data_IF_383846846137
#
_entry.id   IF_383846846137
#
_cell.length_a   1.000
_cell.length_b   1.000
_cell.length_c   1.000
_cell.angle_alpha   90.00
_cell.angle_beta   90.00
_cell.angle_gamma   90.00
#
_symmetry.space_group_name_H-M   'P 1'
#
loop_
_entity.id
_entity.type
_entity.pdbx_description
1 polymer ?
#
# COMPACT_ATOMS: atom_id res chain seq x y z
N UNK A 1 -33.51 20.03 3.02
CA UNK A 1 -32.99 19.05 4.03
C UNK A 1 -31.79 18.68 4.30
N UNK A 2 -31.26 19.09 4.83
CA UNK A 2 -29.31 18.62 4.93
C UNK A 2 -29.17 17.01 5.17
N UNK A 3 -28.61 16.40 3.81
CA UNK A 3 -28.38 15.25 3.80
C UNK A 3 -27.60 15.10 5.09
N UNK A 4 -27.48 14.47 6.56
CA UNK A 4 -26.71 13.77 6.97
C UNK A 4 -26.13 12.08 7.34
N UNK A 5 -25.24 12.03 7.65
CA UNK A 5 -24.16 10.77 7.25
C UNK A 5 -23.76 10.09 8.11
N UNK A 6 -23.64 9.12 8.74
CA UNK A 6 -22.69 8.66 9.61
C UNK A 6 -21.07 9.36 9.40
N UNK A 7 -20.68 9.15 8.05
CA UNK A 7 -19.08 9.41 7.96
C UNK A 7 -19.20 9.84 6.71
N UNK A 8 -18.61 10.93 6.51
CA UNK A 8 -17.69 11.92 5.36
C UNK A 8 -16.44 11.26 5.20
N UNK A 9 -15.90 10.99 3.78
CA UNK A 9 -15.20 10.32 3.72
C UNK A 9 -14.59 11.18 2.33
N UNK A 10 -12.71 11.97 2.57
CA UNK A 10 -12.35 12.94 1.30
C UNK A 10 -11.51 11.47 1.06
N UNK A 11 -11.48 11.69 -0.28
CA UNK A 11 -11.09 10.92 -1.29
C UNK A 11 -11.50 9.20 -1.50
N UNK A 12 -11.40 9.52 -2.43
CA UNK A 12 -11.91 7.91 -3.07
C UNK A 12 -11.17 6.64 -3.87
N UNK A 13 -9.94 7.32 -3.80
CA UNK A 13 -8.88 6.24 -4.11
C UNK A 13 -9.26 5.16 -3.40
N UNK A 14 -8.51 3.85 -3.54
CA UNK A 14 -8.20 2.49 -3.12
C UNK A 14 -8.86 2.28 -1.40
N UNK A 15 -7.65 2.96 -1.27
CA UNK A 15 -8.18 3.43 0.75
C UNK A 15 -9.29 3.81 0.68
N UNK A 16 -9.64 4.78 0.59
CA UNK A 16 -11.29 5.43 0.51
C UNK A 16 -12.50 4.73 0.27
N UNK A 17 -12.58 4.06 -0.70
CA UNK A 17 -13.40 2.92 -1.46
C UNK A 17 -13.49 1.82 -0.39
N UNK A 18 -12.35 1.18 0.27
CA UNK A 18 -12.55 0.19 0.93
C UNK A 18 -12.83 0.34 1.97
N UNK A 19 -12.37 2.07 2.66
CA UNK A 19 -13.10 2.45 4.40
C UNK A 19 -14.65 2.23 3.97
N UNK A 20 -14.97 3.22 2.57
CA UNK A 20 -16.89 3.10 2.26
C UNK A 20 -17.27 1.77 2.77
N UNK A 21 -16.51 0.61 2.11
CA UNK A 21 -17.30 -0.07 1.59
C UNK A 21 -17.09 -1.30 3.32
N UNK A 22 -16.05 -1.12 3.89
CA UNK A 22 -15.86 -1.72 5.02
C UNK A 22 -16.66 -0.98 6.23
N UNK A 23 -17.04 0.20 6.58
CA UNK A 23 -18.52 1.23 7.20
C UNK A 23 -19.65 0.76 6.83
N UNK A 24 -20.06 0.25 5.41
CA UNK A 24 -21.04 0.33 5.00
C UNK A 24 -21.63 -1.13 5.40
N UNK A 25 -20.61 -2.15 5.99
CA UNK A 25 -21.25 -3.67 5.89
C UNK A 25 -21.69 -3.62 7.68
N UNK A 26 -22.00 -3.01 8.54
CA UNK A 26 -22.41 -2.89 9.50
C UNK A 26 -23.61 -1.77 9.89
N UNK A 27 -23.50 -1.47 8.13
CA UNK A 27 -25.05 -0.68 8.38
C UNK A 27 -24.74 1.23 8.38
N UNK A 28 -23.56 1.26 8.39
CA UNK A 28 -23.59 3.15 8.52
C UNK A 28 -23.17 3.63 7.22
N UNK A 29 -23.98 4.92 6.95
CA UNK A 29 -24.39 5.50 5.65
C UNK A 29 -22.81 6.15 5.60
N UNK A 30 -22.73 6.35 4.33
CA UNK A 30 -21.79 7.35 4.14
C UNK A 30 -21.28 8.00 2.82
N UNK A 31 -21.15 9.40 2.67
CA UNK A 31 -20.62 10.01 1.46
C UNK A 31 -19.33 10.14 1.76
N UNK A 32 -19.30 9.51 0.42
CA UNK A 32 -17.93 9.37 -0.13
C UNK A 32 -17.43 10.46 -1.34
N UNK A 33 -16.63 11.19 -1.27
CA UNK A 33 -15.69 12.70 -2.19
C UNK A 33 -14.61 12.32 -2.80
N UNK A 34 -14.52 12.72 -3.70
CA UNK A 34 -13.42 12.62 -4.57
C UNK A 34 -13.28 14.02 -5.44
N UNK A 35 -12.00 14.66 -5.64
CA UNK A 35 -11.83 15.47 -7.07
C UNK A 35 -11.96 15.58 -8.49
N UNK A 36 -11.78 13.90 -8.33
CA UNK A 36 -11.80 12.70 -9.86
C UNK A 36 -12.64 11.91 -9.55
N UNK A 37 -13.29 11.52 -11.05
CA UNK A 37 -14.37 10.02 -10.61
C UNK A 37 -12.81 9.28 -10.92
N UNK A 38 -13.62 7.87 -9.76
CA UNK A 38 -12.88 6.88 -10.22
C UNK A 38 -12.16 6.11 -11.27
N UNK A 39 -13.35 6.48 -12.34
CA UNK A 39 -13.25 5.71 -13.85
C UNK A 39 -11.87 6.56 -14.69
N UNK A 40 -11.78 7.87 -14.66
CA UNK A 40 -10.99 8.82 -15.02
C UNK A 40 -9.44 8.41 -14.85
N UNK A 41 -9.02 7.41 -14.09
CA UNK A 41 -8.33 7.08 -12.99
C UNK A 41 -7.97 5.58 -13.79
N UNK A 42 -8.75 5.04 -14.99
CA UNK A 42 -8.55 3.65 -15.22
C UNK A 42 -7.92 4.20 -16.64
N UNK A 43 -7.03 3.52 -17.52
CA UNK A 43 -6.46 2.91 -18.51
C UNK A 43 -7.07 2.03 -19.25
N UNK A 44 -7.04 2.32 -20.60
CA UNK A 44 -7.81 0.89 -21.48
C UNK A 44 -7.00 0.09 -21.33
N UNK A 45 -5.90 0.00 -21.69
CA UNK A 45 -5.14 -1.20 -21.41
C UNK A 45 -4.14 -1.86 -20.27
N UNK A 46 -3.05 -2.35 -20.41
CA UNK A 46 -2.55 -2.23 -19.36
C UNK A 46 -0.72 -1.78 -18.89
N UNK A 47 -1.06 -1.20 -18.25
CA UNK A 47 -0.12 -0.06 -17.93
C UNK A 47 0.77 0.13 -16.98
N UNK A 48 1.38 -1.17 -16.77
CA UNK A 48 2.26 -1.47 -15.72
C UNK A 48 2.06 -1.27 -14.06
N UNK A 49 0.21 -0.81 -13.82
CA UNK A 49 0.40 -0.62 -12.41
C UNK A 49 -0.27 -1.91 -11.56
N UNK A 50 0.74 -1.96 -10.65
CA UNK A 50 0.05 -3.42 -9.79
C UNK A 50 0.07 -2.92 -8.13
N UNK A 51 -0.34 -4.12 -7.45
CA UNK A 51 -0.24 -3.54 -5.91
C UNK A 51 0.18 -5.00 -5.33
N UNK A 52 0.83 -5.71 -4.74
CA UNK A 52 1.46 -6.84 -3.92
C UNK A 52 0.30 -6.66 -2.53
N UNK A 53 -1.46 -7.30 -2.32
CA UNK A 53 -2.17 -7.71 -1.43
C UNK A 53 -0.93 -8.62 -0.62
N UNK A 54 -1.17 -8.56 0.78
CA UNK A 54 -0.49 -9.55 1.90
C UNK A 54 -1.39 -10.42 1.80
N UNK A 55 -1.48 -11.52 2.51
CA UNK A 55 -2.64 -12.66 2.85
C UNK A 55 -3.79 -11.99 3.76
N UNK A 56 -2.97 -11.08 4.49
CA UNK A 56 -4.38 -10.15 5.18
C UNK A 56 -5.06 -8.97 4.80
N UNK A 57 -4.48 -8.52 3.72
CA UNK A 57 -5.42 -7.95 3.27
C UNK A 57 -6.07 -8.78 1.88
N UNK A 58 -5.68 -9.48 1.51
CA UNK A 58 -6.67 -10.53 0.73
C UNK A 58 -7.66 -10.93 1.25
N UNK A 59 -7.91 -11.52 2.37
CA UNK A 59 -8.44 -11.66 3.83
C UNK A 59 -9.94 -10.96 3.76
N UNK A 60 -9.08 -9.55 3.87
CA UNK A 60 -9.46 -8.32 3.60
C UNK A 60 -11.09 -8.13 2.80
N UNK A 61 -10.15 -7.96 1.49
CA UNK A 61 -11.07 -8.18 0.12
C UNK A 61 -12.23 -9.45 0.26
N UNK A 62 -11.84 -10.13 0.48
CA UNK A 62 -12.85 -11.53 0.50
C UNK A 62 -14.24 -11.19 1.65
N UNK A 63 -13.56 -10.49 3.11
CA UNK A 63 -14.87 -10.19 3.71
C UNK A 63 -15.38 -8.78 3.37
N UNK A 64 -14.92 -7.92 2.23
CA UNK A 64 -15.60 -6.96 1.66
C UNK A 64 -16.68 -7.62 0.27
N UNK A 65 -16.46 -8.81 -0.02
CA UNK A 65 -17.48 -9.15 -1.44
C UNK A 65 -16.11 -9.25 -2.33
N UNK A 66 -15.30 -8.97 -2.46
CA UNK A 66 -14.33 -8.15 -3.85
C UNK A 66 -13.81 -9.52 -4.69
N UNK A 67 -13.05 -10.28 -3.90
CA UNK A 67 -12.12 -11.18 -3.92
C UNK A 67 -12.27 -12.23 -5.20
N UNK A 68 -13.85 -12.57 -5.69
CA UNK A 68 -14.42 -13.43 -6.07
C UNK A 68 -14.16 -13.28 -7.51
N UNK A 69 -14.40 -11.52 -8.01
CA UNK A 69 -13.94 -10.75 -8.84
C UNK A 69 -12.30 -10.83 -9.36
N UNK A 70 -11.77 -10.96 -8.04
CA UNK A 70 -10.14 -10.40 -8.42
C UNK A 70 -9.30 -11.54 -8.69
N UNK A 71 -9.54 -13.00 -8.34
CA UNK A 71 -9.11 -13.68 -7.64
C UNK A 71 -8.63 -14.60 -9.10
N UNK A 72 -9.36 -14.50 -10.24
CA UNK A 72 -8.91 -15.03 -11.48
C UNK A 72 -7.81 -13.99 -12.39
N UNK A 73 -7.47 -13.42 -11.96
CA UNK A 73 -6.81 -11.89 -12.48
C UNK A 73 -5.45 -11.46 -11.35
N UNK A 74 -5.60 -12.34 -10.19
CA UNK A 74 -4.18 -12.01 -9.24
C UNK A 74 -3.42 -13.00 -8.89
N UNK A 75 -2.33 -12.84 -9.18
CA UNK A 75 -0.92 -14.17 -9.45
C UNK A 75 -0.55 -14.25 -7.71
N UNK A 76 -0.88 -15.30 -7.28
CA UNK A 76 -0.21 -15.87 -6.30
C UNK A 76 1.56 -15.62 -6.43
N UNK A 77 1.87 -15.37 -5.02
CA UNK A 77 3.27 -15.22 -4.32
C UNK A 77 3.44 -16.54 -3.22
N UNK A 78 4.30 -17.40 -4.03
CA UNK A 78 4.60 -18.64 -3.37
C UNK A 78 6.02 -18.51 -2.20
N UNK A 79 6.76 -18.11 -3.46
CA UNK A 79 8.28 -17.55 -3.02
C UNK A 79 8.34 -16.02 -2.81
N UNK A 80 9.19 -15.25 -2.07
CA UNK A 80 9.80 -14.36 -1.55
C UNK A 80 11.26 -14.65 -1.30
N UNK A 81 12.47 -14.27 -2.75
CA UNK A 81 13.75 -14.24 -2.53
C UNK A 81 14.35 -13.16 -2.20
N UNK A 82 15.44 -12.99 -1.08
CA UNK A 82 15.75 -11.85 -0.64
C UNK A 82 17.06 -11.73 -0.58
N UNK A 83 17.92 -11.10 -1.38
CA UNK A 83 19.21 -11.14 -1.15
C UNK A 83 20.01 -9.81 -2.21
N UNK A 84 21.23 -9.40 -1.55
CA UNK A 84 22.27 -8.34 -2.12
C UNK A 84 22.49 -8.51 -3.38
N UNK A 85 21.97 -7.40 -4.21
CA UNK A 85 22.77 -7.65 -5.52
C UNK A 85 23.85 -6.67 -6.10
N UNK A 86 24.71 -7.24 -6.88
CA UNK A 86 26.15 -5.94 -7.30
C UNK A 86 26.18 -5.86 -8.94
N UNK A 87 26.42 -4.44 -8.91
CA UNK A 87 27.05 -4.43 -10.68
C UNK A 87 28.25 -4.81 -10.78
N UNK A 88 28.63 -5.27 -12.26
CA UNK A 88 28.02 -6.08 -13.01
C UNK A 88 27.37 -7.73 -12.38
N UNK A 89 27.94 -8.13 -11.76
CA UNK A 89 27.94 -9.36 -10.81
C UNK A 89 26.56 -10.14 -10.67
N UNK A 90 25.59 -9.03 -10.76
CA UNK A 90 23.73 -9.51 -10.62
C UNK A 90 23.52 -9.89 -9.23
N UNK A 91 22.47 -10.53 -8.95
CA UNK A 91 22.19 -10.93 -7.84
C UNK A 91 23.46 -12.11 -6.79
N UNK A 92 23.30 -11.85 -5.32
CA UNK A 92 24.46 -13.08 -4.47
C UNK A 92 23.58 -14.03 -4.61
N UNK A 93 24.82 -14.90 -4.40
CA UNK A 93 24.70 -16.60 -4.04
C UNK A 93 23.59 -16.71 -2.40
N UNK A 94 24.21 -15.53 -1.95
CA UNK A 94 23.57 -15.83 -0.89
C UNK A 94 22.32 -14.83 -0.61
N UNK A 95 21.21 -15.62 -0.35
CA UNK A 95 19.72 -15.29 -0.20
C UNK A 95 19.06 -15.78 0.93
N UNK A 96 17.92 -15.14 1.66
CA UNK A 96 16.86 -15.55 2.34
C UNK A 96 15.77 -15.49 1.62
N UNK A 97 15.52 -17.31 2.24
CA UNK A 97 13.95 -17.10 1.41
C UNK A 97 13.13 -17.34 2.00
N UNK A 98 11.99 -17.44 1.72
CA UNK A 98 10.26 -17.32 2.37
C UNK A 98 9.78 -18.67 1.30
N UNK A 99 9.39 -19.27 1.92
CA UNK A 99 8.12 -20.10 1.36
C UNK A 99 7.38 -20.33 1.98
N UNK A 100 6.21 -20.10 1.60
CA UNK A 100 4.31 -20.14 1.70
C UNK A 100 3.98 -21.63 2.67
N UNK A 101 4.86 -22.68 2.44
CA UNK A 101 4.39 -24.00 2.91
C UNK A 101 5.05 -23.95 4.63
N UNK A 102 5.90 -22.92 4.96
CA UNK A 102 6.21 -22.90 6.32
C UNK A 102 5.11 -22.14 7.01
N UNK A 103 4.10 -21.34 6.37
CA UNK A 103 3.35 -20.82 7.16
C UNK A 103 1.51 -21.75 7.16
N UNK A 104 1.58 -22.47 6.33
CA UNK A 104 0.46 -23.59 6.93
C UNK A 104 -0.94 -22.72 5.87
N UNK A 105 -0.94 -20.86 5.93
CA UNK A 105 -1.64 -20.32 6.03
C UNK A 105 -2.31 -19.95 3.79
N UNK A 106 -1.33 -20.87 2.97
CA UNK A 106 -1.63 -20.45 1.78
C UNK A 106 -0.19 -19.41 1.44
N UNK A 107 -0.86 -18.87 0.08
CA UNK A 107 0.34 -17.80 -0.73
C UNK A 107 0.31 -16.86 0.29
N UNK A 108 1.93 -16.24 0.57
CA UNK A 108 1.97 -14.77 1.23
C UNK A 108 1.42 -13.74 0.90
N UNK A 109 0.62 -13.98 -0.44
CA UNK A 109 -0.08 -12.86 -0.86
C UNK A 109 0.07 -12.78 -2.23
N UNK A 110 -0.94 -12.03 -3.02
CA UNK A 110 -1.21 -11.99 -4.46
C UNK A 110 -0.65 -10.67 -4.67
N UNK A 111 -0.49 -10.69 -6.08
CA UNK A 111 0.10 -9.47 -7.08
C UNK A 111 -1.38 -9.19 -7.96
N UNK A 112 -2.16 -8.22 -8.07
CA UNK A 112 -3.00 -7.75 -8.61
C UNK A 112 -3.00 -6.35 -9.17
N UNK A 113 -3.09 -6.31 -10.27
CA UNK A 113 -3.14 -5.24 -11.49
C UNK A 113 -4.26 -4.10 -10.75
N UNK A 114 -3.71 -2.51 -11.28
CA UNK A 114 -4.63 -1.50 -11.12
C UNK A 114 -5.74 -1.69 -11.97
N UNK A 115 -5.79 -1.99 -13.18
CA UNK A 115 -6.91 -2.16 -14.09
C UNK A 115 -7.85 -3.25 -13.49
N UNK A 116 -7.30 -3.97 -12.80
CA UNK A 116 -8.96 -4.79 -12.08
C UNK A 116 -8.90 -4.75 -10.77
N UNK A 117 -8.74 -4.08 -9.82
CA UNK A 117 -8.41 -3.76 -8.40
C UNK A 117 -9.47 -2.57 -8.75
N UNK A 118 -9.41 -1.71 -9.11
CA UNK A 118 -9.88 -0.14 -9.14
C UNK A 118 -11.62 -0.40 -9.63
N UNK A 119 -11.63 -0.95 -10.78
CA UNK A 119 -12.77 -1.13 -11.57
C UNK A 119 -13.96 -2.21 -10.66
N UNK A 120 -13.42 -3.13 -9.96
CA UNK A 120 -13.83 -3.90 -8.82
C UNK A 120 -14.56 -3.06 -7.28
N UNK A 121 -13.57 -2.51 -7.03
CA UNK A 121 -14.17 -1.64 -5.66
C UNK A 121 -14.89 -0.39 -6.40
N UNK A 122 -14.82 0.39 -7.55
CA UNK A 122 -15.80 1.28 -7.85
C UNK A 122 -17.07 0.60 -8.64
N UNK A 123 -17.14 -0.74 -9.08
CA UNK A 123 -18.34 -1.64 -8.92
C UNK A 123 -19.26 -1.46 -7.89
N UNK A 124 -18.48 -1.79 -6.92
CA UNK A 124 -19.09 -2.14 -5.34
C UNK A 124 -19.26 -0.96 -4.83
N UNK A 125 -18.77 0.06 -4.51
CA UNK A 125 -19.10 1.11 -4.56
C UNK A 125 -20.48 1.70 -4.92
N UNK A 126 -20.33 1.56 -6.15
CA UNK A 126 -21.96 2.08 -7.35
C UNK A 126 -23.18 1.68 -6.34
N UNK A 127 -22.72 0.29 -6.18
CA UNK A 127 -24.06 -0.96 -5.93
C UNK A 127 -24.29 -0.80 -4.48
N UNK A 128 -23.92 -0.10 -3.71
CA UNK A 128 -23.98 -0.42 -2.25
C UNK A 128 -25.01 1.05 -2.09
N UNK A 129 -26.07 0.80 -1.48
CA UNK A 129 -26.92 1.61 -1.14
C UNK A 129 -27.06 2.67 0.63
N UNK A 130 -26.02 2.40 0.97
CA UNK A 130 -25.34 2.86 2.08
C UNK A 130 -24.09 4.28 1.91
N UNK A 131 -23.96 3.89 0.57
CA UNK A 131 -22.64 4.79 0.02
C UNK A 131 -23.12 5.97 -1.01
N UNK A 132 -23.38 7.19 -0.52
CA UNK A 132 -23.42 7.89 -2.06
C UNK A 132 -21.83 8.36 -2.39
N UNK A 133 -21.73 8.17 -3.35
CA UNK A 133 -21.05 8.18 -4.18
C UNK A 133 -20.43 9.94 -4.70
N UNK A 134 -19.70 11.05 -4.68
CA UNK A 134 -19.69 12.51 -5.35
C UNK A 134 -18.58 12.39 -5.86
N UNK A 135 -18.49 12.36 -7.19
CA UNK A 135 -17.39 12.23 -8.11
C UNK A 135 -17.22 13.61 -8.68
N UNK A 136 -16.02 14.15 -8.89
CA UNK A 136 -15.79 15.40 -9.51
C UNK A 136 -16.13 16.84 -8.09
N UNK A 137 -15.85 16.27 -7.18
CA UNK A 137 -16.47 16.93 -6.05
C UNK A 137 -15.10 17.35 -5.12
N UNK A 138 -14.54 18.94 -5.37
CA UNK A 138 -13.59 19.14 -4.32
C UNK A 138 -14.25 19.68 -2.82
N UNK A 139 -13.70 19.24 -2.22
CA UNK A 139 -13.78 19.69 -0.34
C UNK A 139 -12.85 20.64 -0.70
N UNK A 140 -13.59 22.08 -0.34
CA UNK A 140 -12.69 23.76 -0.11
C UNK A 140 -12.93 23.68 1.66
N UNK A 141 -13.78 23.70 2.89
CA UNK A 141 -13.43 23.96 3.66
C UNK A 141 -14.13 22.15 4.70
N UNK A 142 -13.61 21.43 5.96
CA UNK A 142 -14.13 20.73 6.59
C UNK A 142 -14.15 21.78 8.11
N UNK A 143 -14.99 21.12 9.16
CA UNK A 143 -15.26 21.65 10.25
C UNK A 143 -15.53 20.54 11.33
N UNK A 144 -15.09 20.26 12.23
CA UNK A 144 -15.41 19.53 13.42
C UNK A 144 -15.54 20.36 14.68
N UNK A 145 -16.70 19.99 15.14
CA UNK A 145 -17.48 20.99 16.15
C UNK A 145 -17.60 19.48 17.36
N UNK A 146 -18.14 19.70 18.52
CA UNK A 146 -18.55 18.55 19.72
C UNK A 146 -19.82 18.26 18.98
N UNK A 147 -20.37 18.65 18.26
CA UNK A 147 -21.81 17.78 17.62
C UNK A 147 -21.80 17.23 16.18
N UNK A 148 -21.43 17.48 15.02
CA UNK A 148 -20.61 17.32 14.09
C UNK A 148 -19.89 17.07 13.34
N UNK A 149 -19.09 16.66 12.31
CA UNK A 149 -18.04 16.53 11.60
C UNK A 149 -19.23 17.17 9.96
N UNK A 150 -18.45 18.65 9.44
CA UNK A 150 -19.05 18.83 8.16
C UNK A 150 -17.97 19.25 6.97
N UNK A 151 -18.48 19.07 5.90
CA UNK A 151 -17.69 19.64 4.54
C UNK A 151 -18.63 20.64 3.68
N UNK A 152 -17.39 21.60 3.20
CA UNK A 152 -18.14 22.62 1.53
C UNK A 152 -17.77 22.30 0.62
N UNK A 153 -18.27 22.05 -0.32
CA UNK A 153 -17.81 21.77 -1.42
C UNK A 153 -17.34 22.78 -2.41
N UNK A 154 -16.64 22.72 -3.29
CA UNK A 154 -16.20 23.74 -4.16
C UNK A 154 -17.62 24.31 -4.88
N UNK A 155 -18.70 23.97 -5.44
CA UNK A 155 -20.10 24.36 -5.32
C UNK A 155 -20.87 25.19 -4.15
N UNK A 156 -19.94 25.26 -2.77
CA UNK A 156 -21.13 25.79 -2.07
C UNK A 156 -21.85 24.94 -0.82
N UNK A 157 -22.28 23.46 -1.30
CA UNK A 157 -23.05 22.73 -0.68
C UNK A 157 -22.30 21.97 0.24
N UNK A 158 -23.47 22.03 1.63
CA UNK A 158 -22.75 21.42 2.60
C UNK A 158 -23.43 20.05 3.24
N UNK A 159 -22.50 19.29 3.73
CA UNK A 159 -22.84 18.04 3.78
C UNK A 159 -22.45 17.98 5.81
N UNK A 160 -22.91 17.29 6.61
CA UNK A 160 -23.04 16.82 7.63
C UNK A 160 -23.04 15.12 8.33
N UNK A 161 -21.79 15.03 9.15
CA UNK A 161 -21.17 13.91 9.40
C UNK A 161 -21.46 14.06 11.28
N UNK A 162 -21.36 12.16 11.96
CA UNK A 162 -20.51 11.95 12.67
C UNK A 162 -19.18 12.23 12.90
N UNK A 163 -18.74 11.26 11.68
CA UNK A 163 -17.25 11.67 11.68
C UNK A 163 -16.69 12.01 10.05
N UNK A 164 -15.73 12.15 10.08
CA UNK A 164 -14.91 12.92 9.15
C UNK A 164 -13.38 12.12 8.54
N UNK A 165 -13.21 11.31 7.45
CA UNK A 165 -12.26 10.42 7.14
C UNK A 165 -11.33 11.34 6.28
N UNK A 166 -9.97 11.54 6.28
CA UNK A 166 -9.41 11.99 5.38
C UNK A 166 -8.81 10.46 4.84
N UNK A 167 -8.77 10.23 3.22
CA UNK A 167 -7.88 9.11 2.61
C UNK A 167 -7.54 10.02 1.63
N UNK A 168 -6.93 11.36 1.16
CA UNK A 168 -6.85 11.96 0.27
C UNK A 168 -5.13 12.29 -0.43
N UNK A 169 -4.44 10.92 0.41
CA UNK A 169 -3.64 10.69 -0.26
C UNK A 169 -2.08 11.37 0.34
N UNK A 170 -1.26 11.49 0.05
CA UNK A 170 0.19 11.58 0.80
C UNK A 170 0.59 13.39 0.95
N UNK A 171 0.01 14.61 -0.06
CA UNK A 171 -0.37 15.56 0.05
C UNK A 171 -1.63 16.27 0.75
N UNK A 172 -2.12 15.00 1.53
CA UNK A 172 -3.51 15.30 2.20
C UNK A 172 -3.78 17.36 2.81
N UNK A 173 -4.22 17.66 1.92
CA UNK A 173 -4.93 18.99 2.04
C UNK A 173 -6.01 19.11 3.46
N UNK A 174 -6.58 17.72 3.60
CA UNK A 174 -8.19 17.86 4.55
C UNK A 174 -6.99 17.84 5.80
N UNK A 175 -5.47 16.74 5.81
CA UNK A 175 -4.68 16.76 7.44
C UNK A 175 -3.92 18.20 7.50
N UNK A 176 -3.56 19.06 6.73
CA UNK A 176 -3.15 19.87 6.76
C UNK A 176 -3.42 21.08 7.57
N UNK A 177 -5.59 20.90 6.74
CA UNK A 177 -6.65 22.25 6.95
C UNK A 177 -6.85 21.83 8.50
N UNK A 178 -6.72 20.48 8.72
CA UNK A 178 -7.24 20.04 10.22
C UNK A 178 -5.88 20.36 11.19
N UNK A 179 -4.67 20.88 10.79
CA UNK A 179 -3.67 21.53 11.74
C UNK A 179 -3.05 20.12 12.00
N UNK A 180 -2.92 19.15 11.35
CA UNK A 180 -2.09 17.32 11.89
C UNK A 180 -0.41 17.75 10.93
N UNK A 181 0.26 18.31 12.07
CA UNK A 181 1.82 18.05 11.13
C UNK A 181 2.36 16.92 10.73
N UNK A 182 3.26 16.61 10.05
CA UNK A 182 4.01 15.28 9.74
C UNK A 182 5.49 15.50 9.91
N UNK A 183 5.73 13.76 9.96
CA UNK A 183 7.20 14.56 10.44
C UNK A 183 7.64 13.24 9.15
N UNK A 184 9.17 13.50 8.37
CA UNK A 184 9.43 12.73 7.96
C UNK A 184 10.82 13.34 6.92
N UNK A 185 11.29 12.52 5.54
CA UNK A 185 12.40 13.48 4.86
C UNK A 185 12.13 12.78 3.42
N UNK A 186 12.87 13.46 2.70
CA UNK A 186 12.85 12.72 1.31
C UNK A 186 14.42 11.74 1.08
N UNK A 187 14.27 10.24 0.90
CA UNK A 187 15.22 9.85 0.50
C UNK A 187 16.48 9.94 -0.19
N UNK A 188 15.74 11.13 -1.31
CA UNK A 188 16.85 11.46 -2.30
C UNK A 188 17.19 10.23 -3.26
N UNK A 189 15.66 9.47 -3.52
CA UNK A 189 15.81 8.62 -4.28
C UNK A 189 14.48 8.88 -5.14
N UNK A 190 14.28 8.12 -6.12
CA UNK A 190 13.09 7.92 -7.13
C UNK A 190 12.82 6.59 -7.28
N UNK A 191 12.00 5.61 -7.05
CA UNK A 191 11.34 4.52 -7.84
C UNK A 191 11.26 4.41 -8.82
N UNK A 192 11.57 3.69 -10.03
CA UNK A 192 11.05 3.45 -11.39
C UNK A 192 10.07 2.25 -11.61
N UNK A 193 8.92 2.46 -11.94
CA UNK A 193 8.20 1.47 -11.68
C UNK A 193 7.87 0.92 -13.38
N UNK A 194 8.18 -0.21 -14.12
CA UNK A 194 7.33 -0.66 -14.99
C UNK A 194 7.09 -1.96 -14.75
N UNK A 195 5.76 -2.72 -15.79
CA UNK A 195 6.61 -3.66 -16.11
C UNK A 195 7.01 -4.53 -17.25
N UNK A 196 7.49 -5.66 -17.27
CA UNK A 196 8.61 -6.86 -18.17
C UNK A 196 7.37 -8.00 -18.42
N UNK A 197 7.32 -7.98 -19.72
CA UNK A 197 7.15 -9.32 -20.41
C UNK A 197 8.46 -10.28 -20.60
N UNK A 198 8.30 -11.25 -19.98
CA UNK A 198 9.86 -12.21 -20.24
C UNK A 198 9.36 -13.71 -20.82
N UNK A 199 10.51 -14.28 -21.36
CA UNK A 199 10.55 -15.85 -21.89
C UNK A 199 10.07 -16.83 -20.91
N UNK A 200 11.00 -16.92 -19.52
CA UNK A 200 11.18 -18.24 -18.78
C UNK A 200 9.59 -17.87 -18.17
N UNK A 201 9.24 -18.87 -16.77
CA UNK A 201 8.39 -18.52 -15.83
C UNK A 201 9.04 -18.40 -14.56
N UNK A 202 8.29 -17.22 -13.58
CA UNK A 202 8.55 -16.83 -12.49
C UNK A 202 8.33 -17.40 -11.60
N UNK A 203 7.62 -18.68 -11.72
CA UNK A 203 7.33 -19.46 -11.00
C UNK A 203 6.82 -19.11 -9.42
N UNK A 204 5.90 -18.04 -9.89
CA UNK A 204 5.36 -17.44 -8.99
C UNK A 204 6.41 -17.31 -7.72
N UNK A 205 7.36 -16.77 -7.52
CA UNK A 205 8.33 -16.18 -6.85
C UNK A 205 8.46 -14.13 -7.24
N UNK A 206 8.82 -14.05 -6.12
CA UNK A 206 9.10 -12.63 -5.85
C UNK A 206 10.46 -12.29 -5.66
N UNK A 207 11.39 -11.71 -6.10
CA UNK A 207 12.41 -11.26 -5.73
C UNK A 207 12.80 -9.63 -5.35
N UNK A 208 13.74 -9.40 -4.57
CA UNK A 208 13.89 -8.32 -3.78
C UNK A 208 15.63 -8.23 -3.40
N UNK A 209 16.13 -7.56 -4.60
CA UNK A 209 17.28 -7.43 -4.40
C UNK A 209 17.81 -6.15 -4.15
N UNK A 210 18.73 -6.17 -2.49
CA UNK A 210 19.09 -4.70 -2.04
C UNK A 210 20.43 -4.31 -2.88
N UNK A 211 20.35 -3.49 -3.56
CA UNK A 211 21.52 -2.20 -4.61
C UNK A 211 22.11 -1.56 -3.89
N UNK A 212 23.07 -0.84 -3.99
CA UNK A 212 23.88 0.11 -3.21
C UNK A 212 23.12 0.99 -3.55
N UNK A 213 22.77 1.98 -4.43
CA UNK A 213 21.95 2.83 -4.73
C UNK A 213 20.25 3.02 -4.17
N UNK A 214 19.83 1.63 -4.00
CA UNK A 214 18.05 1.56 -3.69
C UNK A 214 18.21 0.14 -4.08
N UNK A 215 16.90 -0.77 -3.44
CA UNK A 215 16.65 -1.72 -3.64
C UNK A 215 15.59 -1.95 -4.80
N UNK A 216 15.53 -3.48 -5.89
CA UNK A 216 14.71 -3.39 -6.64
C UNK A 216 14.09 -4.82 -6.36
N UNK A 217 13.01 -4.50 -6.72
CA UNK A 217 11.75 -5.85 -6.70
C UNK A 217 11.34 -6.36 -8.05
N UNK A 218 11.52 -6.96 -8.22
CA UNK A 218 11.15 -8.04 -9.20
C UNK A 218 9.55 -8.96 -8.87
N UNK A 219 8.60 -8.79 -8.90
CA UNK A 219 7.28 -9.17 -9.16
C UNK A 219 6.34 -10.09 -9.36
N UNK A 220 5.78 -10.97 -9.40
CA UNK A 220 5.58 -11.99 -10.47
C UNK A 220 4.42 -11.46 -10.81
N UNK A 221 3.62 -11.53 -12.00
CA UNK A 221 2.27 -10.84 -12.76
C UNK A 221 1.73 -12.18 -13.18
N UNK A 222 0.96 -12.37 -14.00
CA UNK A 222 -0.04 -13.33 -14.76
C UNK A 222 0.59 -13.12 -16.21
N UNK A 223 0.92 -14.23 -16.52
CA UNK A 223 0.91 -14.20 -18.29
C UNK A 223 2.40 -14.23 -18.08
N UNK A 224 3.25 -14.89 -17.62
CA UNK A 224 4.66 -14.20 -17.78
C UNK A 224 5.43 -13.01 -17.58
N UNK A 225 4.71 -12.24 -17.09
CA UNK A 225 4.98 -10.73 -16.70
C UNK A 225 5.19 -10.66 -15.00
N UNK A 226 6.33 -9.58 -15.00
CA UNK A 226 6.86 -9.29 -13.75
C UNK A 226 7.12 -7.87 -13.56
N UNK A 227 6.24 -7.07 -12.32
CA UNK A 227 6.75 -5.39 -12.67
C UNK A 227 8.05 -5.73 -11.67
N UNK A 228 8.61 -4.29 -12.08
CA UNK A 228 9.70 -4.27 -11.50
C UNK A 228 9.55 -2.59 -10.68
N UNK A 229 9.53 -2.30 -9.64
CA UNK A 229 10.00 -1.62 -8.55
C UNK A 229 11.50 -0.81 -8.29
N UNK A 230 12.29 -0.31 -9.02
CA UNK A 230 13.83 -0.03 -8.82
C UNK A 230 13.91 1.43 -8.47
N UNK A 231 14.84 1.04 -6.94
CA UNK A 231 14.92 2.64 -6.56
C UNK A 231 16.04 3.14 -7.55
N UNK A 232 16.57 4.16 -7.42
CA UNK A 232 17.44 4.88 -8.07
C UNK A 232 18.15 6.27 -7.19
N UNK A 233 18.99 6.94 -6.80
CA UNK A 233 18.68 8.31 -6.94
C UNK A 233 18.09 9.67 -7.81
N UNK A 234 17.44 10.76 -7.62
CA UNK A 234 16.70 11.28 -8.44
C UNK A 234 17.63 11.68 -9.61
N UNK A 235 18.34 11.87 -9.36
CA UNK A 235 18.87 12.29 -10.91
C UNK A 235 19.76 11.53 -11.34
N UNK A 236 20.04 10.10 -11.31
CA UNK A 236 19.97 9.05 -12.11
C UNK A 236 18.90 8.18 -12.65
N UNK A 237 17.72 8.26 -12.04
CA UNK A 237 16.45 7.65 -12.01
C UNK A 237 15.57 9.04 -13.15
N UNK A 238 16.09 10.42 -13.36
CA UNK A 238 15.61 11.17 -14.41
C UNK A 238 16.53 10.81 -15.84
N UNK A 239 17.73 10.48 -15.72
CA UNK A 239 18.47 10.16 -16.99
C UNK A 239 17.85 8.86 -17.49
N UNK A 240 17.51 7.75 -16.47
CA UNK A 240 17.16 6.54 -17.23
C UNK A 240 15.94 6.81 -17.21
N UNK A 241 14.81 7.36 -17.42
CA UNK A 241 13.24 7.86 -17.72
C UNK A 241 13.41 8.84 -19.13
N UNK A 242 14.95 8.90 -19.19
CA UNK A 242 15.36 9.62 -20.96
C UNK A 242 15.42 8.50 -21.78
N UNK A 243 15.90 7.51 -21.33
CA UNK A 243 15.66 6.50 -22.27
C UNK A 243 14.95 6.05 -23.23
N UNK A 244 15.38 5.72 -24.02
CA UNK A 244 14.33 4.96 -25.32
C UNK A 244 14.46 3.17 -24.70
N UNK A 245 13.25 2.74 -24.77
CA UNK A 245 13.07 1.72 -24.18
C UNK A 245 14.18 0.29 -24.70
N UNK A 246 14.55 0.21 -25.87
CA UNK A 246 15.61 -0.83 -25.86
C UNK A 246 17.11 -0.09 -24.42
N UNK A 247 17.69 0.82 -24.49
CA UNK A 247 18.35 1.51 -23.70
C UNK A 247 18.11 1.74 -21.97
N UNK A 248 16.76 1.55 -22.27
CA UNK A 248 16.30 1.08 -20.55
C UNK A 248 16.11 -0.25 -20.27
N UNK A 249 15.99 -1.34 -21.11
CA UNK A 249 16.69 -2.16 -20.93
C UNK A 249 17.45 -3.23 -20.84
N UNK A 250 18.24 -2.28 -21.71
CA UNK A 250 20.14 -2.24 -21.69
C UNK A 250 20.44 -2.16 -19.95
N UNK A 251 20.04 -1.36 -19.19
CA UNK A 251 20.05 -0.43 -18.04
C UNK A 251 19.68 -1.54 -16.83
N UNK A 252 18.25 -1.64 -17.44
CA UNK A 252 17.52 -2.54 -16.30
C UNK A 252 18.84 -4.37 -16.20
N UNK A 253 18.54 -4.91 -17.26
CA UNK A 253 19.13 -6.22 -17.30
C UNK A 253 20.09 -6.82 -16.71
N UNK A 254 21.47 -6.69 -16.34
CA UNK A 254 22.40 -6.43 -15.16
C UNK A 254 22.47 -6.43 -14.11
N UNK A 255 21.36 -6.00 -13.70
CA UNK A 255 20.94 -5.73 -12.13
C UNK A 255 19.61 -7.00 -11.96
N UNK A 256 19.12 -7.67 -12.82
CA UNK A 256 19.09 -9.19 -11.71
C UNK A 256 18.92 -10.35 -12.71
N UNK A 257 20.37 -10.10 -14.09
CA UNK A 257 20.86 -11.34 -14.56
C UNK A 257 19.59 -11.63 -15.34
N UNK A 258 19.60 -13.22 -16.15
CA UNK A 258 19.56 -13.64 -17.19
C UNK A 258 18.31 -14.87 -17.01
N UNK A 259 17.45 -15.00 -15.52
CA UNK A 259 16.64 -15.85 -15.09
C UNK A 259 15.79 -16.15 -15.98
N UNK A 260 15.27 -14.90 -16.09
CA UNK A 260 13.86 -14.88 -16.85
C UNK A 260 14.23 -14.97 -18.57
N UNK A 261 15.20 -15.48 -19.48
CA UNK A 261 15.49 -15.11 -20.34
C UNK A 261 15.53 -13.78 -21.30
N UNK A 262 14.67 -13.62 -22.20
CA UNK A 262 14.30 -12.39 -22.91
C UNK A 262 13.27 -11.64 -22.54
N UNK A 263 13.82 -10.15 -22.43
CA UNK A 263 12.42 -9.06 -21.51
C UNK A 263 12.16 -8.12 -22.21
N UNK A 264 10.82 -7.68 -22.47
CA UNK A 264 10.06 -6.51 -22.98
C UNK A 264 9.52 -5.90 -21.85
N UNK A 265 9.90 -4.07 -22.78
CA UNK A 265 8.57 -3.86 -21.34
C UNK A 265 7.50 -4.27 -21.95
N UNK A 266 6.40 -4.23 -20.96
CA UNK A 266 4.54 -4.29 -21.30
C UNK A 266 4.18 -2.84 -20.10
N UNK A 267 4.01 -2.38 -21.11
CA UNK A 267 3.06 -0.93 -20.01
C UNK A 267 3.77 0.50 -20.16
N UNK A 268 3.44 1.38 -19.32
CA UNK A 268 4.05 2.60 -19.07
C UNK A 268 5.46 2.48 -18.00
N UNK A 269 6.36 2.95 -18.45
CA UNK A 269 7.13 3.74 -17.24
C UNK A 269 6.80 4.83 -16.52
N UNK A 270 7.08 4.55 -15.35
CA UNK A 270 6.62 5.47 -14.29
C UNK A 270 8.01 5.79 -13.05
N UNK A 271 8.00 7.27 -12.88
CA UNK A 271 8.80 7.78 -11.51
C UNK A 271 7.90 8.13 -10.54
N UNK A 272 8.45 7.69 -8.99
CA UNK A 272 7.59 8.18 -7.89
C UNK A 272 8.77 8.60 -7.12
N UNK A 273 8.75 9.94 -6.77
CA UNK A 273 9.62 10.55 -5.60
C UNK A 273 9.47 9.54 -4.07
N UNK A 274 10.64 9.03 -3.65
CA UNK A 274 10.58 8.33 -2.62
C UNK A 274 10.72 9.10 -1.04
N UNK A 275 9.79 8.94 -0.16
CA UNK A 275 9.80 9.80 0.96
C UNK A 275 9.21 9.06 2.35
N UNK A 276 9.11 9.23 2.98
CA UNK A 276 9.19 8.97 4.59
C UNK A 276 8.11 10.32 4.68
N UNK A 277 7.37 9.95 5.39
CA UNK A 277 6.22 11.19 5.93
C UNK A 277 4.67 10.54 6.77
N UNK A 278 5.08 10.72 8.04
CA UNK A 278 3.94 10.17 9.15
C UNK A 278 3.51 11.17 9.65
N UNK A 279 1.70 11.59 9.94
CA UNK A 279 1.27 12.28 10.52
C UNK A 279 1.60 11.88 12.22
N UNK A 280 1.83 13.57 12.69
CA UNK A 280 1.83 13.49 13.97
C UNK A 280 0.65 12.79 15.32
N UNK A 281 -0.37 12.85 14.33
CA UNK A 281 -1.79 12.41 15.07
C UNK A 281 -2.29 11.65 13.52
N UNK A 282 -2.96 10.69 14.28
CA UNK A 282 -3.95 9.89 13.41
C UNK A 282 -5.06 10.41 13.44
N UNK A 283 -5.80 10.90 14.69
CA UNK A 283 -6.94 11.20 15.06
C UNK A 283 -7.14 12.37 15.96
N UNK A 284 -8.51 13.33 15.82
CA UNK A 284 -8.77 14.57 16.34
C UNK A 284 -10.32 14.14 16.68
N UNK A 285 -10.74 14.71 17.72
CA UNK A 285 -12.41 14.90 17.76
C UNK A 285 -13.27 14.78 16.60
N UNK A 286 -13.75 13.89 16.10
CA UNK A 286 -14.79 13.54 14.85
C UNK A 286 -14.01 13.85 13.47
N UNK A 287 -12.71 13.32 13.80
CA UNK A 287 -11.49 13.10 12.46
C UNK A 287 -10.51 11.96 12.78
N UNK A 288 -10.56 11.23 11.46
CA UNK A 288 -9.19 10.25 11.07
C UNK A 288 -8.86 10.12 9.97
N UNK A 289 -7.36 10.03 10.11
CA UNK A 289 -6.40 9.55 8.74
C UNK A 289 -6.76 8.25 8.56
N UNK A 290 -6.59 8.36 7.35
CA UNK A 290 -5.81 6.70 6.66
C UNK A 290 -5.13 6.65 5.93
N UNK A 291 -4.28 5.93 5.46
CA UNK A 291 -3.66 5.25 4.63
C UNK A 291 -2.45 6.63 4.22
N UNK A 292 -2.10 6.83 2.88
CA UNK A 292 -1.19 7.34 2.53
C UNK A 292 -1.48 9.17 3.46
N UNK A 293 -2.56 9.49 4.01
CA UNK A 293 -3.25 10.54 4.35
C UNK A 293 -2.66 10.61 5.67
N UNK A 294 -2.60 9.43 6.27
CA UNK A 294 -1.92 9.29 8.01
C UNK A 294 -0.20 9.26 7.64
N UNK A 295 0.21 8.00 6.77
CA UNK A 295 1.40 7.83 6.38
C UNK A 295 2.06 7.35 5.02
N UNK A 296 2.78 8.02 4.42
CA UNK A 296 3.56 7.74 3.58
C UNK A 296 4.86 6.78 3.91
N UNK A 297 4.97 5.47 3.60
CA UNK A 297 6.01 5.02 3.86
C UNK A 297 6.64 4.32 2.14
N UNK A 298 8.30 4.35 2.68
CA UNK A 298 9.36 3.51 1.67
C UNK A 298 8.64 2.28 1.20
N UNK A 299 8.63 2.31 -0.50
CA UNK A 299 7.78 1.46 -1.19
C UNK A 299 8.51 -0.09 -0.54
N UNK A 300 9.59 -0.70 0.02
CA UNK A 300 10.04 -2.06 0.23
C UNK A 300 8.99 -2.64 0.31
N UNK A 301 9.10 -4.06 -0.42
CA UNK A 301 8.07 -5.03 -0.60
C UNK A 301 6.34 -4.87 -0.87
N UNK A 302 6.20 -3.94 -1.25
CA UNK A 302 5.16 -3.48 -2.10
C UNK A 302 3.94 -2.75 -0.74
N UNK A 303 4.75 -2.46 0.65
CA UNK A 303 4.17 -2.63 1.78
C UNK A 303 3.04 -1.25 1.76
N UNK A 304 2.84 -0.15 0.88
CA UNK A 304 2.19 1.14 1.27
C UNK A 304 0.40 0.47 1.01
N UNK A 305 -0.06 -0.08 0.25
CA UNK A 305 -1.44 -0.37 0.27
C UNK A 305 -1.47 -1.08 1.50
N UNK A 306 -1.05 -1.87 1.89
CA UNK A 306 -1.48 -3.06 3.15
C UNK A 306 -1.22 -2.02 4.02
N UNK A 307 -0.44 -1.55 4.31
CA UNK A 307 -0.40 -0.77 5.48
C UNK A 307 -1.25 0.20 5.62
N UNK A 308 -1.99 0.88 4.47
CA UNK A 308 -3.79 1.12 4.39
C UNK A 308 -4.73 0.95 4.28
N UNK A 309 -4.62 -0.54 4.49
CA UNK A 309 -5.76 -1.30 4.73
C UNK A 309 -5.93 -1.83 5.75
N UNK A 310 -4.39 -2.07 6.56
CA UNK A 310 -4.67 -2.48 7.89
C UNK A 310 -5.41 -1.39 8.74
N UNK A 311 -4.99 0.03 8.32
CA UNK A 311 -5.51 1.54 8.81
C UNK A 311 -7.37 1.07 8.80
N UNK A 312 -7.85 1.25 7.71
CA UNK A 312 -9.37 0.69 7.14
C UNK A 312 -9.69 -0.84 8.12
N UNK A 313 -8.81 -1.90 8.37
CA UNK A 313 -9.73 -2.56 9.13
C UNK A 313 -9.44 -2.50 10.94
N UNK A 314 -8.49 -2.02 10.88
CA UNK A 314 -8.56 -1.93 12.25
C UNK A 314 -9.50 -0.03 12.99
N UNK A 315 -9.69 0.49 12.13
CA UNK A 315 -11.00 1.83 12.50
C UNK A 315 -11.92 1.06 11.75
N UNK A 316 -12.27 0.22 11.10
CA UNK A 316 -13.68 0.15 11.04
C UNK A 316 -13.99 -1.35 12.00
N UNK A 317 -13.25 -1.83 12.51
CA UNK A 317 -13.05 -2.43 14.13
C UNK A 317 -13.80 -1.60 15.02
N UNK A 318 -12.98 -0.73 15.46
CA UNK A 318 -12.89 -0.20 16.42
C UNK A 318 -14.85 0.79 16.11
N UNK A 319 -15.05 1.27 15.14
CA UNK A 319 -16.15 1.64 14.53
C UNK A 319 -17.36 0.76 14.90
N UNK A 320 -17.05 -0.30 13.92
CA UNK A 320 -18.50 -1.07 14.54
C UNK A 320 -18.91 -1.52 16.13
N UNK A 321 -17.53 -1.47 16.89
CA UNK A 321 -18.00 -2.44 18.80
C UNK A 321 -18.44 -0.72 19.08
N UNK A 322 -17.86 0.45 18.43
CA UNK A 322 -18.53 1.21 19.03
C UNK A 322 -19.84 1.68 18.52
N UNK A 323 -20.33 1.26 17.96
CA UNK A 323 -21.49 1.23 17.33
C UNK A 323 -22.72 0.38 17.77
N UNK A 324 -21.78 -0.74 18.19
CA UNK A 324 -23.26 -1.58 18.67
C UNK A 324 -23.29 -1.36 20.13
N UNK A 325 -21.67 -1.07 20.64
CA UNK A 325 -22.19 -0.77 22.48
C UNK A 325 -23.12 1.00 22.36
N UNK A 326 -23.50 1.69 20.83
CA UNK A 326 -24.21 2.73 21.17
C UNK A 326 -23.09 3.92 21.75
N UNK A 327 -22.04 4.00 21.83
CA UNK A 327 -21.02 4.81 21.75
C UNK A 327 -21.48 5.93 20.14
N UNK A 328 -20.61 7.35 20.85
CA UNK A 328 -20.49 7.77 19.55
C UNK A 328 -19.34 7.99 18.96
N UNK A 329 -19.58 7.18 17.68
CA UNK A 329 -18.56 7.01 16.54
C UNK A 329 -17.20 8.15 16.34
N UNK A 330 -18.08 9.07 16.56
CA UNK A 330 -16.85 10.85 16.37
C UNK A 330 -15.82 10.87 17.64
N UNK A 331 -16.31 10.88 18.78
CA UNK A 331 -16.05 10.51 20.29
C UNK A 331 -13.90 10.57 20.32
N UNK A 332 -13.99 10.86 20.62
CA UNK A 332 -12.10 11.00 20.27
C UNK A 332 -11.30 9.77 21.11
N UNK A 333 -12.24 9.25 22.54
CA UNK A 333 -11.80 8.28 23.07
C UNK A 333 -12.17 6.92 22.38
N UNK A 334 -12.92 6.82 21.57
CA UNK A 334 -13.07 5.99 20.69
C UNK A 334 -12.11 5.99 19.25
N UNK A 335 -11.89 7.25 19.14
CA UNK A 335 -10.41 7.31 17.76
C UNK A 335 -9.69 7.05 18.32
N UNK A 336 -9.53 7.29 19.80
CA UNK A 336 -7.83 7.08 20.22
C UNK A 336 -7.56 5.53 20.13
N UNK A 337 -8.98 4.84 20.24
CA UNK A 337 -8.54 3.16 20.49
C UNK A 337 -7.57 2.63 18.94
N UNK A 338 -8.36 3.27 17.99
CA UNK A 338 -7.79 2.93 16.43
C UNK A 338 -6.09 3.79 16.39
N UNK A 339 -5.63 4.82 16.94
CA UNK A 339 -4.44 5.51 16.67
C UNK A 339 -3.80 4.77 17.67
N UNK A 340 -4.15 4.13 18.53
CA UNK A 340 -3.01 3.34 19.57
C UNK A 340 -2.94 1.95 18.91
N UNK A 341 -3.81 1.55 18.17
CA UNK A 341 -3.87 0.21 17.76
C UNK A 341 -2.19 0.15 16.56
N UNK A 342 -2.77 1.38 15.48
CA UNK A 342 -2.26 1.58 14.47
C UNK A 342 -0.77 2.49 14.62
N UNK A 343 -0.95 3.15 15.38
CA UNK A 343 0.64 3.99 15.59
C UNK A 343 1.72 3.44 16.04
N UNK A 344 1.89 1.98 16.82
CA UNK A 344 2.63 1.13 17.22
C UNK A 344 3.22 0.90 15.33
N UNK A 345 2.81 0.04 14.77
CA UNK A 345 2.24 -0.61 14.03
C UNK A 345 3.14 0.16 12.65
N UNK A 346 2.29 1.13 12.55
CA UNK A 346 3.22 2.31 11.37
C UNK A 346 4.33 2.78 11.79
N UNK A 347 4.97 3.05 12.95
CA UNK A 347 6.26 3.63 13.32
C UNK A 347 7.12 2.77 13.66
N UNK A 348 6.73 1.28 13.86
CA UNK A 348 7.76 0.05 13.47
C UNK A 348 8.23 -0.50 12.41
N UNK A 349 7.01 -0.61 11.36
CA UNK A 349 6.84 -0.77 9.99
C UNK A 349 8.14 0.66 9.00
N UNK A 350 8.13 1.80 9.83
CA UNK A 350 8.81 3.22 9.11
C UNK A 350 10.18 2.84 9.76
N UNK A 351 9.89 2.13 10.85
CA UNK A 351 12.30 2.08 11.37
C UNK A 351 12.33 1.12 10.92
N UNK A 352 11.77 0.08 10.65
CA UNK A 352 12.12 -1.24 9.68
C UNK A 352 12.83 -0.70 8.38
N UNK A 353 11.44 -0.21 7.44
CA UNK A 353 12.03 -0.06 6.12
C UNK A 353 13.07 1.10 6.18
N UNK A 354 13.22 2.32 7.21
CA UNK A 354 13.99 2.75 7.00
C UNK A 354 15.90 2.32 7.31
N UNK A 355 16.09 1.58 8.35
CA UNK A 355 16.79 0.78 8.96
C UNK A 355 17.25 -0.22 7.97
N UNK A 356 16.42 -0.86 6.89
CA UNK A 356 16.89 -1.50 5.96
C UNK A 356 17.54 -0.55 4.87
N UNK A 357 16.37 0.28 4.30
CA UNK A 357 17.16 1.30 3.06
C UNK A 357 18.69 1.98 3.64
N UNK A 358 18.54 2.22 4.71
CA UNK A 358 20.19 2.68 5.30
C UNK A 358 21.15 1.50 5.08
N UNK A 359 20.67 0.53 6.05
CA UNK A 359 21.60 -0.39 5.86
C UNK A 359 21.98 -1.21 4.78
N UNK A 360 21.36 -1.32 3.83
CA UNK A 360 21.16 -1.91 2.47
C UNK A 360 21.96 -1.47 0.94
N UNK A 361 21.59 0.44 1.52
CA UNK A 361 21.98 1.11 0.60
C UNK A 361 23.44 1.54 1.09
N UNK A 362 24.62 1.32 1.29
CA UNK A 362 25.54 1.05 1.73
C UNK A 362 26.88 0.23 1.11
N UNK A 363 27.85 1.21 0.19
CA UNK A 363 28.82 0.66 -0.67
C UNK A 363 29.91 -0.06 0.47
N UNK A 364 29.85 0.34 2.03
CA UNK A 364 31.44 -0.43 2.83
C UNK A 364 31.40 -2.36 2.45
N UNK A 365 32.40 -2.43 2.02
CA UNK A 365 32.50 -3.67 1.70
C UNK A 365 32.38 -4.53 2.92
N UNK A 366 32.66 -4.22 3.84
CA UNK A 366 32.72 -4.69 5.44
C UNK A 366 31.24 -4.91 6.36
N UNK A 367 30.49 -4.10 5.87
CA UNK A 367 29.00 -4.35 6.20
C UNK A 367 28.12 -5.33 5.22
N UNK A 368 28.97 -5.12 3.87
CA UNK A 368 28.33 -6.07 3.05
C UNK A 368 28.19 -7.25 3.39
N UNK A 369 29.41 -7.74 3.46
CA UNK A 369 30.21 -9.23 4.14
C UNK A 369 29.07 -9.74 5.08
N UNK A 370 28.82 -8.33 6.68
CA UNK A 370 28.05 -8.85 7.42
C UNK A 370 26.78 -9.21 7.37
N UNK A 371 26.29 -7.95 6.16
CA UNK A 371 24.79 -8.69 5.97
C UNK A 371 24.48 -10.13 5.16
N UNK A 372 25.24 -10.09 4.37
CA UNK A 372 25.19 -11.33 3.51
C UNK A 372 25.15 -12.43 4.41
N UNK A 373 26.25 -12.83 5.20
CA UNK A 373 26.54 -13.58 6.67
C UNK A 373 24.92 -13.81 7.50
N UNK A 374 24.41 -12.26 7.99
CA UNK A 374 23.45 -12.27 8.40
C UNK A 374 22.17 -12.77 7.52
N UNK A 375 22.01 -12.42 6.45
CA UNK A 375 21.08 -13.20 5.85
C UNK A 375 21.08 -15.08 5.67
N UNK A 376 21.99 -15.51 4.81
CA UNK A 376 22.51 -16.91 5.31
C UNK A 376 22.26 -17.33 6.95
N UNK A 377 22.72 -16.68 8.13
CA UNK A 377 22.23 -16.90 9.06
C UNK A 377 20.60 -17.11 9.46
N UNK A 378 19.83 -16.11 9.23
CA UNK A 378 18.38 -15.82 9.80
C UNK A 378 17.99 -17.13 8.66
N UNK A 379 18.25 -17.65 7.12
CA UNK A 379 17.92 -18.31 6.55
C UNK A 379 17.61 -19.98 7.14
N UNK A 380 19.25 -20.04 8.43
CA UNK A 380 19.27 -21.39 8.76
C UNK A 380 18.69 -21.19 9.77
N UNK A 381 17.52 -20.29 9.95
CA UNK A 381 16.90 -20.13 11.87
C UNK A 381 15.45 -20.32 11.05
N UNK A 382 14.59 -21.82 11.59
CA UNK A 382 13.07 -21.77 10.99
C UNK A 382 12.40 -20.67 11.72
N UNK A 383 12.68 -20.58 13.14
CA UNK A 383 11.83 -19.78 14.08
C UNK A 383 11.54 -18.36 13.77
N UNK A 384 12.51 -17.61 13.45
CA UNK A 384 12.94 -16.60 13.17
C UNK A 384 12.58 -16.24 11.44
N UNK A 385 13.01 -17.10 10.13
CA UNK A 385 12.52 -17.38 9.31
C UNK A 385 10.83 -16.75 8.90
N UNK A 386 10.06 -17.79 9.95
CA UNK A 386 8.59 -17.99 9.98
C UNK A 386 8.20 -16.85 10.55
N UNK A 387 8.55 -16.08 11.60
CA UNK A 387 8.34 -14.93 11.94
C UNK A 387 8.23 -13.42 11.15
N UNK A 388 9.21 -13.71 10.12
CA UNK A 388 9.63 -12.90 8.79
C UNK A 388 8.49 -12.86 7.61
N UNK A 389 8.15 -14.43 7.47
CA UNK A 389 7.50 -14.86 6.78
C UNK A 389 5.65 -14.26 7.29
N UNK A 390 5.63 -14.37 8.42
CA UNK A 390 4.30 -14.41 9.07
C UNK A 390 4.10 -12.59 8.98
N UNK A 391 4.97 -11.75 9.25
CA UNK A 391 5.14 -10.59 8.83
C UNK A 391 4.97 -9.68 7.90
N UNK A 392 5.47 -10.43 6.78
CA UNK A 392 5.13 -10.46 5.41
C UNK A 392 3.93 -10.61 5.07
N UNK A 393 3.13 -11.70 5.19
CA UNK A 393 2.13 -11.99 4.85
C UNK A 393 0.89 -11.12 5.76
N UNK A 394 0.85 -9.95 6.63
CA UNK A 394 0.52 -9.25 7.55
C UNK A 394 -0.29 -10.30 8.64
N UNK A 395 0.46 -11.37 8.90
CA UNK A 395 -0.27 -12.49 10.42
C UNK A 395 1.18 -11.66 11.65
N UNK A 396 1.97 -10.89 11.40
CA UNK A 396 2.72 -10.33 12.44
C UNK A 396 2.25 -10.46 13.81
N UNK A 397 0.86 -9.71 13.78
CA UNK A 397 0.18 -9.26 15.28
C UNK A 397 -0.78 -10.71 15.62
N UNK A 398 -1.08 -10.66 17.33
CA UNK A 398 -1.94 -11.66 17.70
C UNK A 398 -3.57 -11.31 17.01
N UNK A 399 -3.93 -10.00 17.27
CA UNK A 399 -5.18 -9.42 17.34
C UNK A 399 -5.26 -8.69 15.82
N UNK A 400 -5.82 -10.03 14.89
CA UNK A 400 -6.08 -9.24 13.66
C UNK A 400 -7.28 -8.25 13.63
N UNK A 401 -7.90 -7.45 12.89
CA UNK A 401 -9.47 -7.01 13.48
C UNK A 401 -10.03 -7.81 12.35
N UNK A 402 -11.66 -7.59 12.44
CA UNK A 402 -12.35 -8.37 12.06
C UNK A 402 -12.48 -8.65 10.48
N UNK A 403 -11.83 -7.68 9.47
CA UNK A 403 -12.02 -7.83 8.31
C UNK A 403 -10.66 -8.54 7.35
N UNK A 404 -9.67 -9.13 8.23
CA UNK A 404 -8.56 -9.73 7.91
C UNK A 404 -8.41 -10.86 8.72
N UNK A 405 -9.43 -11.27 9.88
CA UNK A 405 -9.18 -12.68 10.05
C UNK A 405 -9.39 -14.14 9.48
#
# INVERSE_FOLDING_TARGET
>A
MKKSYDILIIGAGLNGAAMALGAAQFGLSVALFDAHKMSDQLETGFDGRSYALSLTSVRMMRSLGLWDALKDHAQPMLDIKVCEGQLPDGPSLFFLHFDHNEIEEGPMGHMVQDRYLRPVLQAAVDKNDQIDYFPNVKIQLHQCTAECASVTTDAGQDYTGKLLIAADGRQSATATRAGIRRKGWDYGQSALVCAIEHENTHNATAYQYFMPQGPLAILPLTNNRSSIVWSETHERANDIMRLDDAAYLSVLRPRFGDFLGDIKLAGKRYKYPLSLSIAEEFVKPRFALIGDAAHGIHPIAGQGLNAGLKDIAALCHVLQDAHHRGENIGAIDVLERYQEWRRFDVNLLALATDGFNKLFSNSNALLRAGRALGLGIVNQMPKMRRSFIREAAGLGTKDLPYLMR
#
